data_IF_505055040454
#
_entry.id   IF_505055040454
#
_cell.length_a   1.000
_cell.length_b   1.000
_cell.length_c   1.000
_cell.angle_alpha   90.00
_cell.angle_beta   90.00
_cell.angle_gamma   90.00
#
_symmetry.space_group_name_H-M   'P 1'
#
loop_
_entity.id
_entity.type
_entity.pdbx_description
1 polymer ?
#
# COMPACT_ATOMS: atom_id res chain seq x y z
N UNK A 1 6.31 -2.85 14.20
CA UNK A 1 6.29 -2.27 12.70
C UNK A 1 5.05 -1.33 13.21
N UNK A 2 5.01 -0.13 12.58
CA UNK A 2 4.14 0.95 12.54
C UNK A 2 3.78 1.17 11.31
N UNK A 3 2.52 0.66 10.47
CA UNK A 3 2.10 1.20 9.36
C UNK A 3 1.10 2.29 9.57
N UNK A 4 1.31 2.99 9.14
CA UNK A 4 0.39 4.29 9.34
C UNK A 4 -0.26 4.74 7.84
N UNK A 5 -1.95 4.71 8.04
CA UNK A 5 -2.09 4.34 7.43
C UNK A 5 -3.44 6.19 7.24
N UNK A 6 -3.83 6.59 6.00
CA UNK A 6 -4.50 7.67 5.85
C UNK A 6 -5.30 7.57 4.39
N UNK A 7 -6.95 7.50 4.99
CA UNK A 7 -7.38 7.75 3.81
C UNK A 7 -8.38 8.50 3.39
N UNK A 8 -8.55 9.71 2.14
CA UNK A 8 -9.46 10.91 2.21
C UNK A 8 -10.18 10.07 1.03
N UNK A 9 -11.47 9.79 0.83
CA UNK A 9 -12.25 9.76 -0.01
C UNK A 9 -11.46 8.02 -0.81
N UNK A 10 -11.90 8.26 -2.15
CA UNK A 10 -10.76 7.24 -3.20
C UNK A 10 -9.22 7.16 -3.40
N UNK A 11 -8.78 7.90 -2.21
CA UNK A 11 -7.12 7.97 -2.03
C UNK A 11 -7.06 7.31 -0.40
N UNK A 12 -6.13 6.43 -0.40
CA UNK A 12 -5.23 5.85 0.35
C UNK A 12 -3.63 6.17 0.42
N UNK A 13 -3.38 6.37 1.54
CA UNK A 13 -1.86 7.05 1.81
C UNK A 13 -1.14 5.87 2.86
N UNK A 14 -0.17 4.54 2.35
CA UNK A 14 0.25 3.64 3.47
C UNK A 14 1.87 3.88 3.50
N UNK A 15 1.86 3.90 4.70
CA UNK A 15 3.51 4.15 4.95
C UNK A 15 3.73 2.93 5.83
N UNK A 16 4.88 2.04 5.20
CA UNK A 16 5.24 0.68 5.89
C UNK A 16 6.67 0.76 5.72
N UNK A 17 7.66 0.46 7.25
CA UNK A 17 8.79 0.09 7.19
C UNK A 17 9.35 -1.08 6.81
N UNK A 18 9.39 -1.12 5.34
CA UNK A 18 9.42 -2.57 4.63
C UNK A 18 10.13 -2.01 3.07
N UNK A 19 11.36 -2.99 2.94
CA UNK A 19 12.47 -2.60 1.78
C UNK A 19 11.63 -3.23 0.44
N UNK A 20 11.62 -2.37 -1.29
CA UNK A 20 10.42 -2.95 -1.90
C UNK A 20 11.26 -3.69 -2.56
N UNK A 21 10.47 -4.99 -3.08
CA UNK A 21 11.08 -5.92 -3.70
C UNK A 21 11.19 -5.61 -4.94
N UNK A 22 10.49 -4.48 -5.78
CA UNK A 22 10.55 -4.09 -7.08
C UNK A 22 10.44 -2.41 -7.51
N UNK A 23 10.53 -2.19 -8.47
CA UNK A 23 10.33 -0.96 -9.13
C UNK A 23 8.89 -1.29 -9.41
N UNK A 24 8.03 -2.32 -9.88
CA UNK A 24 6.51 -2.46 -9.94
C UNK A 24 5.93 -3.67 -9.57
N UNK A 25 5.04 -3.74 -8.64
CA UNK A 25 4.82 -4.90 -7.96
C UNK A 25 3.26 -4.47 -7.28
N UNK A 26 2.85 -6.11 -7.39
CA UNK A 26 1.31 -6.51 -7.01
C UNK A 26 1.33 -6.25 -5.56
N UNK A 27 0.32 -6.04 -4.83
CA UNK A 27 0.13 -6.73 -3.61
C UNK A 27 -1.74 -6.14 -2.89
N UNK A 28 -1.60 -6.99 -2.16
CA UNK A 28 -3.42 -7.18 -1.47
C UNK A 28 -3.75 -6.46 -0.68
N UNK A 29 -4.82 -5.99 -0.29
CA UNK A 29 -5.30 -5.43 1.07
C UNK A 29 -6.60 -6.36 1.13
N UNK A 30 -6.90 -6.54 2.57
CA UNK A 30 -8.35 -7.26 2.85
C UNK A 30 -8.07 -7.05 4.04
N UNK A 31 -9.32 -5.91 4.64
CA UNK A 31 -9.61 -5.18 5.62
C UNK A 31 -8.44 -4.55 6.10
N UNK A 32 -8.04 -5.46 7.62
CA UNK A 32 -7.31 -5.17 8.09
C UNK A 32 -5.49 -5.85 7.57
N UNK A 33 -5.62 -6.58 7.07
CA UNK A 33 -3.97 -7.30 6.48
C UNK A 33 -3.46 -6.33 4.86
N UNK A 34 -2.71 -6.52 4.66
CA UNK A 34 -1.72 -5.93 3.49
C UNK A 34 -0.81 -7.23 3.20
N UNK A 35 -0.96 -7.89 2.31
CA UNK A 35 -0.03 -8.91 1.63
C UNK A 35 1.07 -7.87 0.36
N UNK A 36 2.38 -7.93 0.70
CA UNK A 36 2.79 -6.87 0.56
C UNK A 36 4.54 -7.90 0.25
N UNK A 37 4.92 -8.15 -0.72
CA UNK A 37 6.53 -8.09 -1.14
C UNK A 37 6.43 -9.89 -0.34
N UNK A 38 5.54 -10.08 -0.66
CA UNK A 38 5.34 -12.23 0.20
C UNK A 38 5.18 -12.09 1.23
N UNK A 39 4.93 -10.63 2.56
CA UNK A 39 4.98 -10.52 3.79
C UNK A 39 3.27 -9.92 3.86
N UNK A 40 2.96 -10.81 5.01
CA UNK A 40 1.53 -9.97 5.52
C UNK A 40 1.63 -9.16 6.57
N UNK A 41 1.26 -7.94 6.59
CA UNK A 41 0.98 -7.02 7.78
C UNK A 41 -0.11 -6.62 8.20
N UNK A 42 -0.59 -6.26 9.19
CA UNK A 42 -1.16 -6.02 9.71
C UNK A 42 -1.69 -4.53 10.31
N UNK A 43 -2.78 -4.04 9.73
CA UNK A 43 -2.82 -2.55 9.84
C UNK A 43 -3.67 -2.45 11.61
N UNK A 44 -2.98 -1.47 12.16
CA UNK A 44 -4.25 -0.69 13.11
C UNK A 44 -5.41 -0.73 13.28
N UNK A 45 -5.62 0.25 11.92
CA UNK A 45 -7.28 0.48 11.43
C UNK A 45 -7.59 -0.63 10.55
N UNK A 46 -8.91 -0.76 10.12
CA UNK A 46 -9.21 -1.27 9.30
C UNK A 46 -9.26 -0.16 7.61
N UNK A 47 -8.68 -0.59 6.23
CA UNK A 47 -8.65 0.63 5.69
C UNK A 47 -9.93 -0.12 4.39
N UNK A 48 -10.65 1.39 4.04
CA UNK A 48 -11.88 1.02 3.10
C UNK A 48 -11.29 0.78 2.17
N UNK A 49 -12.46 0.27 0.61
CA UNK A 49 -12.22 0.79 -0.43
C UNK A 49 -11.75 1.65 -0.97
N UNK A 50 -10.59 1.52 -1.61
CA UNK A 50 -9.72 3.05 -2.24
C UNK A 50 -9.38 2.46 -3.84
N UNK A 51 -9.40 3.34 -4.91
CA UNK A 51 -9.15 3.11 -6.15
C UNK A 51 -7.50 3.79 -6.16
N UNK A 52 -6.79 4.76 -5.57
CA UNK A 52 -5.65 5.53 -6.25
C UNK A 52 -5.14 5.61 -4.60
N UNK A 53 -3.64 5.46 -4.19
CA UNK A 53 -3.61 5.39 -3.54
C UNK A 53 -1.79 5.85 -3.60
N UNK A 54 -1.06 5.79 -2.23
CA UNK A 54 0.58 6.60 -2.29
C UNK A 54 0.89 5.31 -1.31
N UNK A 55 1.90 4.68 -2.01
CA UNK A 55 2.57 3.80 -0.17
C UNK A 55 3.68 4.38 -0.72
N UNK A 56 4.44 4.66 0.38
CA UNK A 56 6.20 4.95 1.12
C UNK A 56 6.31 3.84 1.34
N UNK A 57 7.23 2.77 0.95
CA UNK A 57 8.20 1.95 1.43
C UNK A 57 9.65 2.11 1.66
N UNK A 58 10.13 2.15 2.99
CA UNK A 58 11.69 2.70 3.19
C UNK A 58 11.62 3.78 2.66
N UNK A 59 11.00 4.96 2.50
CA UNK A 59 11.41 6.19 2.23
C UNK A 59 11.30 6.27 0.78
N UNK A 60 11.03 5.51 -0.21
CA UNK A 60 10.68 5.36 -1.30
C UNK A 60 8.60 5.18 -1.79
N UNK A 61 8.56 6.37 -2.49
CA UNK A 61 6.84 6.25 -2.62
C UNK A 61 6.90 5.40 -4.07
N UNK A 62 5.58 5.43 -4.58
CA UNK A 62 5.00 4.18 -5.00
C UNK A 62 3.37 4.86 -5.52
N UNK A 63 2.97 5.02 -6.36
CA UNK A 63 2.03 5.09 -7.07
C UNK A 63 0.96 3.99 -7.05
N UNK A 64 -0.31 4.21 -6.60
CA UNK A 64 -1.18 2.72 -6.54
C UNK A 64 -2.70 3.04 -7.11
N UNK A 65 -2.55 1.79 -7.43
CA UNK A 65 -3.92 1.78 -8.34
C UNK A 65 -4.62 0.52 -7.80
N UNK A 66 -5.90 0.32 -7.44
CA UNK A 66 -6.58 -0.54 -6.93
C UNK A 66 -7.46 -0.83 -7.30
N UNK A 67 -8.24 -1.68 -7.13
CA UNK A 67 -9.43 -2.81 -7.76
C UNK A 67 -9.71 -3.78 -6.98
N UNK A 68 -11.13 -3.70 -6.38
CA UNK A 68 -11.48 -4.96 -5.17
C UNK A 68 -10.74 -5.24 -3.90
N UNK A 69 -9.69 -4.73 -3.69
CA UNK A 69 -8.45 -5.03 -2.69
C UNK A 69 -6.85 -5.71 -3.64
N UNK A 70 -7.15 -5.89 -5.09
CA UNK A 70 -6.19 -6.47 -5.67
C UNK A 70 -5.40 -5.32 -6.36
N UNK A 71 -4.10 -4.72 -5.86
CA UNK A 71 -3.37 -3.85 -6.36
C UNK A 71 -1.99 -3.64 -6.91
N UNK A 72 -1.82 -2.52 -7.71
CA UNK A 72 -0.90 -2.26 -8.34
C UNK A 72 0.08 -1.18 -7.74
N UNK A 73 1.42 -1.49 -7.53
CA UNK A 73 2.32 -0.26 -7.07
C UNK A 73 3.23 -0.05 -8.15
N UNK A 74 3.27 1.28 -8.77
CA UNK A 74 4.74 1.26 -9.32
C UNK A 74 5.49 2.59 -8.57
N UNK A 75 6.82 2.43 -8.45
CA UNK A 75 7.90 3.57 -8.15
C UNK A 75 7.40 4.61 -8.72
N UNK A 76 7.38 5.75 -7.98
CA UNK A 76 7.29 6.87 -8.52
C UNK A 76 9.19 7.13 -9.09
N UNK A 77 9.02 7.63 -10.21
CA UNK A 77 10.38 8.58 -10.58
C UNK A 77 10.06 9.85 -10.53
N UNK A 78 10.84 10.66 -9.71
CA UNK A 78 11.25 11.72 -9.53
C UNK A 78 12.11 12.75 -9.68
#
# INVERSE_FOLDING_TARGET
MIVKVAQVRDVAIIEVDLKPCADVFIFRVRGRELELCGKTLVLSEEIGEFRKGLLVMAKTPFFVECEAGDCLAAKAQV
#
